data_IF_033155069414
#
_entry.id   IF_033155069414
#
_cell.length_a   1.000
_cell.length_b   1.000
_cell.length_c   1.000
_cell.angle_alpha   90.00
_cell.angle_beta   90.00
_cell.angle_gamma   90.00
#
_symmetry.space_group_name_H-M   'P 1'
#
loop_
_entity.id
_entity.type
_entity.pdbx_description
1 polymer ?
#
# COMPACT_ATOMS: atom_id res chain seq x y z
N UNK A 1 5.13 -33.00 41.83
CA UNK A 1 3.75 -34.25 41.71
C UNK A 1 3.55 -33.83 39.97
N UNK A 2 3.38 -34.73 38.92
CA UNK A 2 3.42 -33.73 37.18
C UNK A 2 1.84 -34.02 37.76
N UNK A 3 1.62 -33.17 36.52
CA UNK A 3 0.03 -32.85 36.60
C UNK A 3 -0.65 -34.57 35.77
N UNK A 4 -1.83 -34.83 35.83
CA UNK A 4 -2.31 -36.05 35.08
C UNK A 4 -2.97 -35.43 33.49
N UNK A 5 -2.90 -34.31 33.02
CA UNK A 5 -3.23 -33.65 32.29
C UNK A 5 -2.11 -33.16 31.61
N UNK A 6 -2.00 -33.28 29.61
CA UNK A 6 -1.06 -32.45 28.78
C UNK A 6 -1.89 -32.28 28.29
N UNK A 7 -0.99 -31.00 27.49
CA UNK A 7 -1.62 -29.77 26.23
C UNK A 7 -1.09 -29.65 25.76
N UNK A 8 -1.08 -29.92 24.53
CA UNK A 8 -0.43 -29.94 22.97
C UNK A 8 -1.33 -28.59 22.73
N UNK A 9 -0.29 -27.80 21.90
CA UNK A 9 -0.92 -26.90 20.97
C UNK A 9 -0.35 -26.69 19.49
N UNK A 10 -1.34 -26.82 18.36
CA UNK A 10 -0.91 -27.00 17.00
C UNK A 10 -1.42 -25.73 16.52
N UNK A 11 -0.48 -25.10 15.62
CA UNK A 11 -0.69 -23.66 14.95
C UNK A 11 -1.70 -24.63 13.60
N UNK A 12 -2.50 -24.40 13.03
CA UNK A 12 -3.34 -24.74 11.94
C UNK A 12 -2.79 -23.97 10.81
N UNK A 13 -1.95 -24.49 10.21
CA UNK A 13 -0.81 -23.70 9.34
C UNK A 13 -1.42 -24.64 8.01
N UNK A 14 -1.56 -23.57 6.60
CA UNK A 14 -2.40 -23.88 5.96
C UNK A 14 -1.20 -24.67 4.70
N UNK A 15 -1.02 -26.04 4.25
CA UNK A 15 0.04 -26.05 3.10
C UNK A 15 0.50 -25.43 2.10
N UNK A 16 1.21 -25.87 1.72
CA UNK A 16 2.61 -24.57 0.39
C UNK A 16 2.61 -25.82 -0.35
N UNK A 17 2.05 -25.90 -1.66
CA UNK A 17 3.26 -26.46 -2.78
C UNK A 17 4.35 -26.42 -2.58
N UNK A 18 5.28 -27.22 -2.80
CA UNK A 18 6.47 -27.53 -2.20
C UNK A 18 7.02 -26.80 -3.61
N UNK A 19 8.37 -25.93 -3.05
CA UNK A 19 8.75 -25.10 -4.13
C UNK A 19 10.13 -26.22 -5.01
N UNK A 20 9.56 -26.65 -5.81
CA UNK A 20 10.02 -27.25 -6.86
C UNK A 20 11.39 -26.20 -7.23
N UNK A 21 12.79 -26.90 -6.71
CA UNK A 21 14.16 -26.10 -7.29
C UNK A 21 14.06 -25.99 -8.61
N UNK A 22 13.41 -24.64 -9.49
CA UNK A 22 14.09 -24.27 -10.36
C UNK A 22 14.20 -23.61 -10.15
N UNK A 23 15.06 -22.43 -10.22
CA UNK A 23 15.22 -21.32 -10.75
C UNK A 23 14.99 -20.99 -11.66
N UNK A 24 14.43 -19.40 -11.89
CA UNK A 24 14.46 -19.03 -13.10
C UNK A 24 13.22 -19.10 -14.01
N UNK A 25 12.46 -18.36 -13.89
CA UNK A 25 11.57 -17.80 -15.39
C UNK A 25 11.05 -16.41 -14.93
N UNK A 26 11.96 -15.33 -14.79
CA UNK A 26 11.69 -14.02 -14.50
C UNK A 26 12.16 -13.88 -16.27
N UNK A 27 11.05 -13.96 -16.94
CA UNK A 27 10.98 -13.36 -18.32
C UNK A 27 9.37 -13.31 -18.62
N UNK A 28 9.71 -11.28 -19.10
CA UNK A 28 8.55 -10.48 -19.43
C UNK A 28 8.25 -11.40 -20.36
N UNK A 29 7.03 -12.19 -20.30
CA UNK A 29 6.58 -12.97 -21.61
C UNK A 29 5.79 -12.42 -22.56
N UNK A 30 6.51 -11.88 -23.74
CA UNK A 30 5.83 -11.24 -24.71
C UNK A 30 5.94 -12.32 -25.79
N UNK A 31 4.63 -12.69 -26.46
CA UNK A 31 3.10 -13.82 -26.77
C UNK A 31 3.96 -14.75 -27.88
N UNK A 32 5.06 -14.33 -28.32
CA UNK A 32 5.62 -15.17 -29.89
C UNK A 32 6.14 -16.91 -29.50
N UNK A 33 6.42 -16.98 -28.71
CA UNK A 33 7.21 -18.94 -28.48
C UNK A 33 6.25 -19.48 -27.99
N UNK A 34 5.06 -19.43 -27.34
CA UNK A 34 4.46 -19.96 -26.57
C UNK A 34 3.27 -21.07 -27.58
N UNK A 35 3.28 -21.09 -28.59
CA UNK A 35 2.27 -21.60 -29.25
C UNK A 35 2.95 -23.06 -29.98
N UNK A 36 3.61 -23.18 -30.75
CA UNK A 36 4.62 -24.04 -31.28
C UNK A 36 4.78 -25.20 -30.30
N UNK A 37 5.12 -24.94 -29.19
CA UNK A 37 6.03 -25.70 -27.82
C UNK A 37 4.51 -26.60 -27.38
N UNK A 38 3.24 -25.85 -27.08
CA UNK A 38 2.43 -26.78 -26.76
C UNK A 38 1.90 -27.60 -27.96
N UNK A 39 1.67 -27.23 -29.42
CA UNK A 39 1.16 -28.29 -30.16
C UNK A 39 2.01 -30.13 -30.48
N UNK A 40 3.59 -29.92 -30.18
CA UNK A 40 4.11 -31.02 -29.95
C UNK A 40 4.25 -31.74 -28.47
N UNK A 41 3.44 -31.39 -27.61
CA UNK A 41 3.26 -31.96 -26.45
C UNK A 41 2.19 -32.86 -26.59
N UNK A 42 1.09 -31.87 -27.17
CA UNK A 42 -0.58 -32.73 -27.42
C UNK A 42 -0.68 -34.05 -27.79
N UNK A 43 0.54 -34.01 -28.79
CA UNK A 43 0.62 -35.69 -30.45
C UNK A 43 1.83 -36.52 -29.70
N UNK A 44 2.86 -35.66 -28.70
CA UNK A 44 3.90 -37.10 -28.25
C UNK A 44 3.78 -37.31 -27.07
N UNK A 45 2.95 -36.52 -26.10
CA UNK A 45 3.01 -36.97 -24.90
C UNK A 45 3.60 -36.14 -23.48
N UNK A 46 3.72 -36.07 -22.33
CA UNK A 46 4.48 -35.26 -21.95
C UNK A 46 5.92 -35.75 -21.20
N UNK A 47 6.22 -37.46 -21.50
CA UNK A 47 8.08 -37.78 -21.16
C UNK A 47 8.63 -36.95 -22.62
N UNK A 48 8.20 -37.04 -23.78
CA UNK A 48 8.99 -36.75 -24.55
C UNK A 48 8.73 -34.57 -25.32
N UNK A 49 8.27 -33.45 -24.27
CA UNK A 49 8.19 -32.74 -24.47
C UNK A 49 9.18 -32.36 -23.53
N UNK A 50 10.00 -32.76 -23.24
CA UNK A 50 11.42 -32.26 -22.34
C UNK A 50 12.63 -31.51 -23.84
N UNK A 51 12.19 -31.96 -24.98
CA UNK A 51 13.29 -32.13 -25.98
C UNK A 51 12.76 -30.89 -27.39
N UNK A 52 12.11 -30.03 -26.98
CA UNK A 52 12.06 -29.28 -27.75
C UNK A 52 11.78 -28.15 -27.53
N UNK A 53 12.64 -27.17 -26.80
CA UNK A 53 13.15 -25.71 -26.74
C UNK A 53 13.74 -25.58 -27.73
N UNK A 54 13.40 -26.05 -28.56
CA UNK A 54 14.24 -25.59 -30.49
C UNK A 54 13.06 -25.67 -31.24
N UNK A 55 12.54 -24.08 -31.86
CA UNK A 55 12.23 -24.06 -33.22
C UNK A 55 10.54 -23.31 -33.27
N UNK A 56 10.52 -22.39 -33.33
CA UNK A 56 9.02 -21.57 -34.77
C UNK A 56 7.57 -21.84 -34.17
N UNK A 57 7.15 -20.71 -34.00
CA UNK A 57 5.99 -19.74 -34.72
C UNK A 57 4.61 -20.47 -34.55
N UNK A 58 3.58 -19.32 -34.14
CA UNK A 58 1.95 -19.34 -33.74
C UNK A 58 1.29 -19.46 -33.17
N UNK A 59 0.04 -18.91 -32.84
CA UNK A 59 -0.81 -19.45 -31.96
C UNK A 59 -2.15 -20.30 -32.50
N UNK A 60 -3.65 -19.84 -32.46
CA UNK A 60 -4.19 -19.39 -30.89
C UNK A 60 -5.05 -20.49 -30.29
N UNK A 61 -5.20 -20.94 -28.83
CA UNK A 61 -6.02 -21.70 -27.93
C UNK A 61 -5.86 -21.54 -26.76
N UNK A 62 -6.55 -20.34 -26.13
CA UNK A 62 -6.24 -19.79 -24.80
C UNK A 62 -6.61 -20.40 -23.86
N UNK A 63 -7.32 -21.87 -23.42
CA UNK A 63 -7.57 -22.74 -22.63
C UNK A 63 -6.29 -23.72 -22.35
N UNK A 64 -5.31 -23.47 -21.18
CA UNK A 64 -4.73 -24.35 -21.16
C UNK A 64 -3.40 -23.68 -20.40
N UNK A 65 -2.97 -21.77 -20.05
CA UNK A 65 -1.81 -21.69 -19.26
C UNK A 65 -1.58 -21.43 -18.10
N UNK A 66 -2.36 -21.86 -17.33
CA UNK A 66 -1.98 -22.14 -15.87
C UNK A 66 -0.91 -23.34 -15.29
N UNK A 67 -0.66 -24.21 -16.45
CA UNK A 67 0.09 -25.28 -16.14
C UNK A 67 1.48 -25.33 -16.17
N UNK A 68 1.73 -24.02 -16.53
CA UNK A 68 3.92 -23.44 -17.07
C UNK A 68 4.12 -23.38 -15.69
N UNK A 69 4.30 -23.53 -14.41
CA UNK A 69 4.84 -23.05 -13.26
C UNK A 69 5.24 -24.43 -12.92
N UNK A 70 6.36 -24.38 -12.48
CA UNK A 70 6.78 -25.37 -11.44
C UNK A 70 6.47 -25.73 -10.26
N UNK A 71 5.08 -26.06 -10.10
CA UNK A 71 4.46 -26.35 -9.24
C UNK A 71 4.74 -28.05 -8.91
N UNK A 72 5.51 -28.42 -7.92
CA UNK A 72 5.39 -29.44 -7.38
C UNK A 72 3.67 -29.75 -6.86
N UNK A 73 3.33 -31.44 -7.30
CA UNK A 73 2.64 -31.53 -6.65
C UNK A 73 2.73 -31.97 -5.28
N UNK A 74 3.40 -31.98 -4.67
CA UNK A 74 3.74 -32.88 -3.29
C UNK A 74 3.57 -30.96 -1.95
N UNK A 75 2.46 -31.42 -1.46
CA UNK A 75 2.35 -30.74 -0.54
C UNK A 75 3.27 -30.76 1.11
N UNK A 76 3.87 -29.93 1.04
CA UNK A 76 4.56 -29.60 2.26
C UNK A 76 4.10 -28.51 3.08
N UNK A 77 3.74 -28.87 4.55
CA UNK A 77 3.53 -28.27 5.75
C UNK A 77 4.60 -27.14 6.10
N UNK A 78 4.16 -26.18 6.62
CA UNK A 78 6.01 -25.19 6.57
C UNK A 78 6.41 -25.95 8.08
N UNK A 79 7.78 -26.33 7.47
CA UNK A 79 9.19 -26.84 7.97
C UNK A 79 9.43 -25.84 9.63
N UNK A 80 8.53 -24.82 10.08
CA UNK A 80 8.59 -24.21 11.13
C UNK A 80 6.70 -24.35 11.25
N UNK A 81 6.75 -23.62 12.92
CA UNK A 81 6.06 -22.50 13.35
C UNK A 81 6.20 -20.99 12.65
N UNK A 82 5.36 -21.10 11.26
CA UNK A 82 5.94 -19.92 10.54
C UNK A 82 5.55 -18.58 11.41
N UNK A 83 6.08 -17.12 10.49
CA UNK A 83 5.70 -16.04 11.17
C UNK A 83 3.77 -16.25 10.99
N UNK A 84 3.58 -15.21 12.15
CA UNK A 84 2.05 -15.19 11.37
C UNK A 84 1.84 -13.53 10.92
N UNK A 85 0.91 -12.98 9.96
CA UNK A 85 1.20 -11.69 9.20
C UNK A 85 -0.07 -11.00 9.74
N UNK A 86 0.16 -10.08 9.71
CA UNK A 86 -1.15 -9.06 10.36
C UNK A 86 -2.07 -8.96 9.09
N UNK A 87 -3.01 -8.78 9.72
CA UNK A 87 -4.30 -9.18 8.39
C UNK A 87 -4.97 -10.60 8.60
N UNK A 88 -4.32 -11.59 8.82
CA UNK A 88 -4.61 -12.76 8.70
C UNK A 88 -5.42 -13.01 9.64
N UNK A 89 -5.97 -14.29 9.47
CA UNK A 89 -6.55 -15.06 10.55
C UNK A 89 -5.27 -16.36 11.01
N UNK A 90 -5.44 -16.37 12.75
CA UNK A 90 -4.64 -17.42 13.17
C UNK A 90 -5.41 -18.27 13.57
N UNK A 91 -5.62 -19.88 13.64
CA UNK A 91 -5.97 -20.70 13.65
C UNK A 91 -4.94 -21.77 14.72
N UNK A 92 -5.67 -22.65 15.51
CA UNK A 92 -4.92 -23.43 16.44
C UNK A 92 -5.78 -24.68 17.13
N UNK A 93 -5.26 -25.75 16.98
CA UNK A 93 -5.81 -26.73 17.35
C UNK A 93 -5.19 -26.76 18.86
N UNK A 94 -6.08 -27.08 19.69
CA UNK A 94 -5.67 -27.08 21.48
C UNK A 94 -6.37 -28.26 21.90
N UNK A 95 -5.58 -28.86 22.17
CA UNK A 95 -5.56 -30.62 22.83
C UNK A 95 -5.46 -30.65 23.90
N UNK A 96 -6.32 -31.64 25.00
CA UNK A 96 -6.04 -31.93 26.24
C UNK A 96 -6.04 -33.14 26.43
N UNK A 97 -5.24 -33.79 26.68
CA UNK A 97 -5.45 -35.69 26.80
C UNK A 97 -4.96 -35.66 28.44
N UNK A 98 -5.73 -36.27 29.20
CA UNK A 98 -5.64 -37.06 30.21
C UNK A 98 -4.74 -38.26 30.18
N UNK A 99 -3.39 -38.20 30.47
CA UNK A 99 -2.36 -39.71 30.49
C UNK A 99 -2.23 -40.31 31.69
N UNK A 100 -3.09 -40.00 32.66
CA UNK A 100 -3.23 -41.04 34.11
C UNK A 100 -4.46 -41.80 33.70
N UNK A 101 -4.61 -43.03 34.05
CA UNK A 101 -5.06 -44.60 34.16
C UNK A 101 -6.33 -43.38 34.95
N UNK A 102 -6.79 -42.68 36.13
CA UNK A 102 -7.91 -42.40 36.39
C UNK A 102 -8.61 -41.30 36.02
N UNK A 103 -10.17 -41.13 36.15
CA UNK A 103 -10.94 -40.10 35.68
C UNK A 103 -10.41 -38.98 36.37
N UNK A 104 -10.32 -37.78 35.20
CA UNK A 104 -10.37 -36.75 35.63
C UNK A 104 -11.49 -35.88 35.92
N UNK A 105 -12.15 -35.09 36.38
CA UNK A 105 -13.50 -34.49 36.87
C UNK A 105 -13.39 -32.95 36.47
N UNK A 106 -14.59 -31.77 36.36
CA UNK A 106 -14.48 -31.11 35.95
C UNK A 106 -13.66 -30.19 34.68
N UNK A 107 -13.05 -30.88 34.38
CA UNK A 107 -12.30 -30.23 33.21
C UNK A 107 -12.75 -28.75 32.32
N UNK A 108 -12.63 -28.09 32.89
CA UNK A 108 -12.71 -26.59 32.10
C UNK A 108 -11.37 -26.31 31.33
N UNK A 109 -11.71 -25.30 30.55
CA UNK A 109 -10.54 -25.59 29.38
C UNK A 109 -10.98 -23.99 28.86
N UNK A 110 -9.78 -22.91 29.53
CA UNK A 110 -9.69 -21.59 29.03
C UNK A 110 -8.34 -21.02 28.09
N UNK A 111 -8.84 -20.75 26.53
CA UNK A 111 -7.95 -19.93 25.84
C UNK A 111 -8.13 -18.88 25.22
N UNK A 112 -7.51 -17.82 25.98
CA UNK A 112 -6.44 -16.62 25.59
C UNK A 112 -5.84 -15.93 24.80
N UNK A 113 -5.83 -14.82 23.70
CA UNK A 113 -4.90 -14.59 22.68
C UNK A 113 -4.98 -13.03 23.89
N UNK A 114 -3.25 -12.76 24.01
CA UNK A 114 -2.90 -11.77 24.52
C UNK A 114 -1.57 -10.64 23.41
N UNK A 115 -2.07 -9.54 23.33
CA UNK A 115 -0.84 -9.24 22.86
C UNK A 115 0.06 -8.07 23.84
N UNK A 116 0.76 -7.52 22.69
CA UNK A 116 1.85 -6.81 23.86
C UNK A 116 1.12 -5.50 24.02
N UNK A 117 0.17 -4.98 23.24
CA UNK A 117 -0.86 -3.53 23.88
C UNK A 117 -1.31 -4.09 24.94
N UNK A 118 -1.82 -5.42 25.21
CA UNK A 118 -2.67 -5.62 26.43
C UNK A 118 -1.96 -5.93 27.07
N UNK A 119 -0.74 -6.91 27.35
CA UNK A 119 0.60 -6.89 28.29
C UNK A 119 0.44 -5.20 29.03
N UNK A 120 1.14 -4.07 28.08
CA UNK A 120 1.45 -3.47 28.47
C UNK A 120 0.24 -2.41 29.62
N UNK A 121 -1.04 -2.83 28.93
CA UNK A 121 -2.14 -1.92 29.75
C UNK A 121 -2.50 -2.72 31.17
N UNK A 122 -2.10 -3.97 30.76
CA UNK A 122 -2.29 -4.85 32.21
C UNK A 122 -1.13 -5.10 33.17
N UNK A 123 -0.05 -4.18 32.82
CA UNK A 123 1.74 -3.69 33.80
C UNK A 123 0.78 -2.55 34.23
N UNK A 124 0.31 -1.50 33.56
CA UNK A 124 0.08 -0.11 34.18
C UNK A 124 -1.43 -0.17 35.26
N UNK A 125 -2.18 -0.69 34.90
CA UNK A 125 -3.25 -1.03 35.50
C UNK A 125 -3.30 -1.85 36.70
N UNK A 126 -2.56 -1.38 37.92
CA UNK A 126 -2.06 -2.17 39.12
C UNK A 126 -3.34 -2.07 40.07
N UNK A 127 -4.72 -1.19 39.44
CA UNK A 127 -5.97 -1.64 40.88
C UNK A 127 -7.36 -1.58 40.13
N UNK A 128 -7.55 -1.29 38.98
CA UNK A 128 -9.21 -1.72 38.85
C UNK A 128 -9.58 -2.09 37.59
N UNK A 129 -8.84 -1.78 36.19
CA UNK A 129 -9.77 -2.08 34.90
C UNK A 129 -8.68 -3.58 34.57
N UNK A 130 -9.43 -4.42 34.97
CA UNK A 130 -8.81 -5.80 33.89
C UNK A 130 -8.99 -5.16 32.53
N UNK A 131 -7.55 -4.69 31.68
CA UNK A 131 -7.51 -5.32 30.25
C UNK A 131 -7.51 -7.00 29.70
N UNK A 132 -8.97 -7.78 29.47
CA UNK A 132 -9.26 -8.51 29.99
C UNK A 132 -8.44 -8.87 28.55
N UNK A 133 -7.60 -10.43 28.60
CA UNK A 133 -7.40 -11.13 26.91
C UNK A 133 -8.03 -11.35 26.60
N UNK A 134 -8.11 -11.25 25.51
CA UNK A 134 -9.15 -11.82 24.29
C UNK A 134 -9.52 -13.52 24.16
N UNK A 135 -10.77 -13.94 24.99
CA UNK A 135 -10.88 -14.99 25.31
C UNK A 135 -11.48 -15.45 23.60
N UNK A 136 -10.52 -16.46 23.17
CA UNK A 136 -11.47 -17.43 21.91
C UNK A 136 -12.32 -18.23 22.13
N UNK A 137 -11.91 -18.85 23.55
CA UNK A 137 -12.66 -20.58 23.93
C UNK A 137 -12.95 -20.66 25.24
N UNK A 138 -14.02 -20.88 25.62
CA UNK A 138 -14.39 -20.88 27.65
C UNK A 138 -15.34 -22.18 27.57
N UNK A 139 -14.67 -23.24 28.32
CA UNK A 139 -15.31 -24.73 28.64
C UNK A 139 -16.04 -24.26 29.86
N UNK A 140 -15.78 -23.53 30.67
CA UNK A 140 -16.27 -23.57 31.90
C UNK A 140 -17.32 -23.55 32.41
N UNK A 141 -18.78 -23.42 31.57
CA UNK A 141 -19.66 -23.60 31.62
C UNK A 141 -20.15 -24.96 31.53
N UNK A 142 -19.97 -25.66 31.11
CA UNK A 142 -20.00 -26.86 30.95
C UNK A 142 -18.56 -28.31 31.24
N UNK A 143 -18.52 -27.69 32.37
CA UNK A 143 -17.34 -28.73 32.89
C UNK A 143 -16.89 -30.58 32.47
N UNK A 144 -15.68 -31.08 31.80
CA UNK A 144 -16.05 -32.35 31.37
C UNK A 144 -15.57 -33.41 31.86
N UNK A 145 -15.56 -34.62 31.87
CA UNK A 145 -15.00 -35.21 32.66
C UNK A 145 -14.14 -35.95 31.22
N UNK A 146 -13.17 -36.72 31.79
CA UNK A 146 -11.99 -36.99 30.75
C UNK A 146 -11.77 -38.53 31.51
N UNK A 147 -11.82 -39.74 30.81
CA UNK A 147 -11.33 -40.90 30.90
C UNK A 147 -9.95 -40.86 30.85
N UNK A 148 -9.35 -41.64 31.11
CA UNK A 148 -7.83 -42.45 31.19
C UNK A 148 -7.42 -42.50 29.46
N UNK A 149 -6.74 -41.68 29.11
CA UNK A 149 -6.10 -41.68 27.79
C UNK A 149 -7.05 -40.96 26.71
N UNK A 150 -8.26 -39.99 26.86
CA UNK A 150 -9.17 -39.31 26.70
C UNK A 150 -8.73 -37.93 25.67
N UNK A 151 -8.76 -37.58 24.99
CA UNK A 151 -8.79 -35.95 24.50
C UNK A 151 -9.77 -35.36 24.63
N UNK A 152 -9.90 -33.88 24.56
CA UNK A 152 -10.69 -32.81 24.51
C UNK A 152 -9.61 -31.92 23.66
N UNK A 153 -10.44 -31.81 22.19
CA UNK A 153 -10.13 -31.01 21.36
C UNK A 153 -10.82 -29.57 21.37
N UNK A 154 -10.30 -28.59 21.32
CA UNK A 154 -11.01 -27.28 21.21
C UNK A 154 -10.02 -26.81 19.83
N UNK A 155 -10.54 -25.73 18.55
CA UNK A 155 -10.13 -25.08 18.01
C UNK A 155 -10.60 -23.43 18.33
N UNK A 156 -9.43 -22.46 17.95
CA UNK A 156 -9.40 -21.74 18.34
C UNK A 156 -8.80 -20.51 17.07
N UNK A 157 -9.26 -19.64 17.05
CA UNK A 157 -9.10 -18.52 15.50
C UNK A 157 -9.19 -17.03 15.87
N UNK A 158 -8.25 -16.24 16.11
CA UNK A 158 -7.82 -14.85 16.39
C UNK A 158 -7.46 -14.11 15.17
N UNK A 159 -7.98 -13.27 14.40
CA UNK A 159 -7.66 -11.98 13.80
C UNK A 159 -6.62 -11.09 14.22
N UNK A 160 -5.03 -11.20 13.42
CA UNK A 160 -4.09 -10.49 13.53
C UNK A 160 -4.19 -9.02 13.49
N UNK A 161 -4.27 -8.58 14.49
CA UNK A 161 -4.52 -6.59 14.14
C UNK A 161 -3.32 -5.96 14.92
N UNK A 162 -2.70 -6.81 15.63
CA UNK A 162 -1.07 -5.91 16.29
C UNK A 162 0.03 -6.83 15.62
N UNK A 163 1.04 -5.97 15.43
CA UNK A 163 2.40 -6.59 14.87
C UNK A 163 3.07 -6.72 16.36
N UNK A 164 3.82 -7.73 16.05
CA UNK A 164 4.61 -8.09 16.88
C UNK A 164 4.35 -9.56 18.17
N UNK A 165 4.57 -9.53 19.28
CA UNK A 165 4.62 -11.16 20.09
C UNK A 165 2.88 -11.30 20.44
N UNK A 166 2.48 -12.03 20.30
CA UNK A 166 1.03 -12.58 20.49
C UNK A 166 0.94 -14.18 21.27
N UNK A 167 0.73 -14.11 22.27
CA UNK A 167 0.71 -14.92 23.53
C UNK A 167 -0.56 -15.86 23.48
N UNK A 168 -0.86 -17.16 23.27
CA UNK A 168 -2.04 -17.70 23.14
C UNK A 168 -1.63 -18.16 24.29
N UNK A 169 -2.00 -18.07 25.76
CA UNK A 169 -2.68 -18.34 27.22
C UNK A 169 -3.70 -19.91 27.13
N UNK A 170 -3.06 -20.74 27.69
CA UNK A 170 -4.11 -21.74 27.54
C UNK A 170 -4.15 -22.35 29.44
N UNK A 171 -5.32 -22.21 30.08
CA UNK A 171 -5.35 -22.49 31.22
C UNK A 171 -6.71 -24.17 31.58
N UNK A 172 -6.13 -24.71 32.17
CA UNK A 172 -7.21 -25.84 32.60
C UNK A 172 -7.18 -26.44 33.62
N UNK A 173 -8.22 -25.88 34.24
CA UNK A 173 -8.59 -26.04 35.85
C UNK A 173 -9.53 -27.83 35.17
N UNK A 174 -9.16 -28.17 36.34
CA UNK A 174 -9.56 -29.75 36.81
C UNK A 174 -9.90 -30.67 37.95
N UNK A 175 -10.19 -31.26 38.80
CA UNK A 175 -10.38 -31.88 39.73
C UNK A 175 -9.83 -33.12 39.43
N UNK A 176 -8.98 -33.32 40.05
CA UNK A 176 -8.13 -35.03 40.24
C UNK A 176 -9.19 -35.65 41.22
N UNK A 177 -8.37 -36.91 40.62
CA UNK A 177 -9.11 -38.13 41.06
C UNK A 177 -9.18 -38.23 42.64
N UNK A 178 -8.10 -37.65 43.24
CA UNK A 178 -8.50 -37.95 44.97
C UNK A 178 -9.40 -36.64 45.35
N UNK A 179 -9.79 -35.83 44.90
CA UNK A 179 -10.95 -34.38 44.80
C UNK A 179 -9.76 -33.26 45.04
N UNK A 180 -8.95 -33.04 44.93
CA UNK A 180 -7.79 -31.45 44.81
C UNK A 180 -8.51 -31.23 43.15
N UNK A 181 -8.75 -29.71 43.56
CA UNK A 181 -8.88 -28.69 42.43
C UNK A 181 -7.60 -28.34 42.35
N UNK A 182 -7.14 -28.25 40.53
CA UNK A 182 -5.59 -27.94 40.56
C UNK A 182 -5.73 -27.11 38.89
N UNK A 183 -4.82 -26.66 38.53
CA UNK A 183 -4.87 -26.14 37.42
C UNK A 183 -3.56 -25.78 36.75
N UNK A 184 -3.47 -26.27 35.55
CA UNK A 184 -2.58 -26.30 34.36
C UNK A 184 -2.26 -25.36 33.82
N UNK A 185 -1.81 -24.25 33.57
CA UNK A 185 -1.65 -23.04 32.27
C UNK A 185 -0.41 -23.52 31.98
N UNK A 186 -0.42 -23.03 30.37
CA UNK A 186 0.67 -22.93 29.16
C UNK A 186 1.15 -21.76 28.25
N UNK A 187 1.78 -21.61 27.95
CA UNK A 187 1.60 -20.29 27.34
C UNK A 187 2.79 -20.55 25.85
N UNK A 188 1.97 -19.70 24.70
CA UNK A 188 2.49 -20.42 23.51
C UNK A 188 3.04 -18.52 23.10
N UNK A 189 3.71 -18.61 21.95
CA UNK A 189 4.36 -17.23 21.68
C UNK A 189 4.31 -17.36 20.20
N UNK A 190 3.86 -16.66 19.58
CA UNK A 190 3.40 -16.26 17.97
C UNK A 190 4.11 -15.08 17.77
N UNK A 191 5.03 -14.96 16.47
CA UNK A 191 5.51 -13.57 15.76
C UNK A 191 4.57 -13.19 15.02
N UNK A 192 4.33 -12.13 15.13
CA UNK A 192 3.06 -11.68 13.94
C UNK A 192 4.36 -9.99 13.08
N UNK A 193 4.39 -10.57 12.20
CA UNK A 193 5.24 -10.12 11.02
C UNK A 193 4.26 -8.73 10.01
N UNK A 194 5.14 -8.00 9.41
CA UNK A 194 3.97 -6.82 9.04
C UNK A 194 4.17 -8.13 6.89
N UNK A 195 2.87 -8.31 6.39
CA UNK A 195 2.98 -8.89 5.17
C UNK A 195 3.15 -8.05 4.01
N UNK A 196 3.35 -7.07 4.00
CA UNK A 196 3.12 -5.78 2.96
C UNK A 196 3.29 -4.13 3.45
N UNK A 197 4.37 -4.00 2.95
CA UNK A 197 5.26 -2.99 3.19
C UNK A 197 4.43 -2.00 1.90
N UNK A 198 3.74 -0.89 2.65
CA UNK A 198 3.05 0.30 1.80
C UNK A 198 4.38 1.48 1.88
N UNK A 199 4.90 2.24 0.72
CA UNK A 199 5.38 3.61 0.90
C UNK A 199 4.64 4.34 -0.42
N UNK A 200 4.79 5.77 0.21
CA UNK A 200 4.19 6.73 -1.07
C UNK A 200 4.83 7.59 -1.40
N UNK A 201 5.08 7.93 -2.51
CA UNK A 201 5.15 8.80 -3.45
C UNK A 201 4.32 10.43 -3.49
N UNK A 202 4.18 11.59 -3.29
CA UNK A 202 3.23 12.17 -3.40
C UNK A 202 3.99 13.69 -4.54
N UNK A 203 3.34 13.38 -5.77
CA UNK A 203 3.33 14.77 -6.80
C UNK A 203 2.53 15.73 -7.35
N UNK A 204 2.86 17.18 -7.61
CA UNK A 204 0.95 18.16 -7.19
C UNK A 204 1.55 17.92 -8.86
N UNK A 205 -0.01 18.09 -9.62
CA UNK A 205 -0.13 18.98 -10.31
C UNK A 205 -1.23 19.65 -11.03
N UNK A 206 -0.86 20.76 -10.74
CA UNK A 206 -1.78 21.80 -10.74
C UNK A 206 -2.55 21.37 -9.45
N UNK A 207 -3.76 21.59 -9.80
CA UNK A 207 -4.73 21.55 -8.51
C UNK A 207 -4.36 20.26 -7.72
N UNK A 208 -4.15 19.33 -8.66
CA UNK A 208 -4.46 18.08 -8.01
C UNK A 208 -3.59 17.59 -7.57
N UNK A 209 -3.53 15.78 -6.84
CA UNK A 209 -2.48 15.21 -6.28
C UNK A 209 -2.18 14.18 -6.98
N UNK A 210 -1.14 13.77 -7.59
CA UNK A 210 -0.69 12.48 -7.53
C UNK A 210 -0.04 11.38 -6.65
N UNK A 211 -0.89 10.86 -6.22
CA UNK A 211 -0.36 9.69 -5.45
C UNK A 211 0.26 8.41 -6.26
N UNK A 212 1.45 8.46 -5.75
CA UNK A 212 2.48 6.73 -6.21
C UNK A 212 2.24 6.04 -5.05
N UNK A 213 1.70 4.83 -4.81
CA UNK A 213 1.33 4.04 -3.60
C UNK A 213 2.86 2.33 -4.35
N UNK A 214 3.53 2.08 -3.59
CA UNK A 214 4.21 1.10 -3.80
C UNK A 214 3.87 0.06 -2.46
N UNK A 215 3.63 -1.11 -3.33
CA UNK A 215 3.71 -2.23 -2.25
C UNK A 215 4.40 -3.43 -2.14
N UNK A 216 5.15 -3.71 -1.17
CA UNK A 216 6.16 -5.09 -1.43
C UNK A 216 5.89 -6.28 -0.47
N UNK A 217 5.63 -6.97 -1.27
CA UNK A 217 5.64 -8.29 -0.56
C UNK A 217 6.86 -8.81 0.43
N UNK A 218 6.86 -8.38 1.73
CA UNK A 218 7.61 -8.83 2.62
C UNK A 218 7.48 -9.86 3.25
N UNK A 219 6.33 -10.60 3.11
CA UNK A 219 5.92 -12.12 3.70
C UNK A 219 7.01 -13.29 2.88
N UNK A 220 7.15 -14.26 3.10
CA UNK A 220 8.07 -15.55 2.69
C UNK A 220 7.63 -16.70 1.69
N UNK A 221 6.27 -15.78 1.20
CA UNK A 221 5.17 -16.35 0.27
C UNK A 221 4.77 -15.71 -1.07
N UNK A 222 4.59 -16.33 -1.74
CA UNK A 222 3.70 -15.47 -2.90
C UNK A 222 2.34 -14.82 -2.31
N UNK A 223 1.72 -13.92 -2.40
CA UNK A 223 0.59 -13.35 -2.35
C UNK A 223 0.02 -12.80 -3.28
N UNK A 224 -1.45 -13.25 -3.75
CA UNK A 224 -2.15 -12.77 -4.96
C UNK A 224 -3.02 -11.60 -4.55
N UNK A 225 -2.60 -10.61 -4.35
CA UNK A 225 -3.69 -9.09 -4.55
C UNK A 225 -4.87 -9.53 -5.13
N UNK A 226 -6.29 -9.71 -4.16
CA UNK A 226 -7.80 -9.63 -4.59
C UNK A 226 -8.22 -8.50 -4.42
N UNK A 227 -7.48 -7.18 -3.97
CA UNK A 227 -8.39 -5.57 -4.25
C UNK A 227 -7.26 -5.01 -3.93
N UNK A 228 -7.46 -4.06 -4.01
CA UNK A 228 -6.34 -2.52 -3.69
C UNK A 228 -7.41 -1.18 -4.23
N UNK A 229 -7.97 -0.91 -2.93
CA UNK A 229 -8.91 0.26 -2.98
C UNK A 229 -8.07 1.72 -2.52
N UNK A 230 -8.35 2.65 -2.93
CA UNK A 230 -8.01 3.57 -2.20
C UNK A 230 -9.19 4.30 -2.20
N UNK A 231 -8.92 4.92 -0.73
CA UNK A 231 -10.20 5.43 -0.12
C UNK A 231 -9.66 7.18 -0.09
N UNK A 232 -9.98 8.20 -0.80
CA UNK A 232 -9.58 9.37 -1.07
C UNK A 232 -10.85 10.30 0.00
N UNK A 233 -10.05 11.19 1.35
CA UNK A 233 -10.29 11.80 2.58
C UNK A 233 -10.64 13.27 1.76
N UNK A 234 -11.69 13.64 2.80
CA UNK A 234 -11.98 15.11 2.03
C UNK A 234 -10.75 15.97 2.69
N UNK A 235 -10.05 17.31 1.75
CA UNK A 235 -11.14 18.14 1.20
C UNK A 235 -10.95 17.16 -0.44
N UNK A 236 -10.59 15.77 -0.40
CA UNK A 236 -9.72 15.35 -1.90
C UNK A 236 -11.44 14.27 -2.26
N UNK A 237 -11.20 14.19 -3.72
CA UNK A 237 -12.03 13.40 -3.96
C UNK A 237 -10.97 11.94 -5.22
N UNK A 238 -11.28 10.82 -5.28
CA UNK A 238 -10.76 10.39 -6.14
C UNK A 238 -10.87 10.42 -7.55
N UNK A 239 -9.97 11.38 -8.50
CA UNK A 239 -10.53 11.63 -9.81
C UNK A 239 -10.51 10.79 -10.78
N UNK A 240 -9.30 10.04 -10.46
CA UNK A 240 -9.03 8.64 -11.28
C UNK A 240 -7.96 7.51 -10.82
N UNK A 241 -8.08 6.84 -11.18
CA UNK A 241 -7.18 5.24 -10.67
C UNK A 241 -6.61 5.08 -12.14
N UNK A 242 -5.67 5.86 -12.20
CA UNK A 242 -4.73 5.16 -12.87
C UNK A 242 -3.88 4.24 -13.71
N UNK A 243 -4.08 3.21 -12.68
CA UNK A 243 -3.93 1.81 -13.07
C UNK A 243 -4.37 1.38 -13.63
N UNK A 244 -5.66 1.68 -14.84
CA UNK A 244 -6.14 0.63 -15.97
C UNK A 244 -5.89 0.73 -17.12
N UNK A 245 -5.20 2.01 -17.59
CA UNK A 245 -4.48 2.71 -18.53
C UNK A 245 -3.35 1.67 -18.87
N UNK A 246 -2.54 0.99 -18.19
CA UNK A 246 -1.55 -0.09 -18.64
C UNK A 246 -2.27 -1.10 -18.46
N UNK A 247 -2.51 -1.74 -20.21
CA UNK A 247 -3.35 -3.07 -20.17
C UNK A 247 -2.96 -4.32 -19.57
N UNK A 248 -2.83 -4.54 -18.43
CA UNK A 248 -2.44 -5.85 -18.03
C UNK A 248 -2.65 -6.03 -16.28
N UNK A 249 -2.27 -5.01 -15.72
CA UNK A 249 -2.39 -4.42 -14.24
C UNK A 249 -3.18 -4.67 -13.50
N UNK A 250 -3.83 -5.95 -13.55
CA UNK A 250 -4.97 -7.09 -12.60
C UNK A 250 -3.99 -7.08 -11.37
N UNK A 251 -4.50 -6.55 -9.71
CA UNK A 251 -4.22 -7.12 -8.85
C UNK A 251 -3.46 -8.65 -8.74
N UNK A 252 -2.09 -8.64 -8.86
CA UNK A 252 -1.36 -9.77 -9.71
C UNK A 252 -0.78 -10.65 -8.49
N UNK A 253 -0.64 -11.87 -8.70
CA UNK A 253 0.60 -12.31 -7.66
C UNK A 253 1.65 -11.42 -8.08
N UNK A 254 2.06 -11.78 -6.35
CA UNK A 254 3.13 -10.82 -5.98
C UNK A 254 4.11 -11.82 -5.32
N UNK A 255 5.01 -12.19 -5.96
CA UNK A 255 6.41 -13.16 -5.43
C UNK A 255 6.92 -12.56 -3.93
N UNK A 256 7.89 -12.76 -3.15
CA UNK A 256 8.57 -12.94 -1.90
C UNK A 256 9.54 -11.44 -2.11
N UNK A 257 9.76 -10.81 -2.06
CA UNK A 257 10.59 -9.64 -2.75
C UNK A 257 9.26 -8.58 -3.44
N UNK A 258 8.30 -8.79 -4.54
CA UNK A 258 7.77 -7.93 -5.18
C UNK A 258 7.50 -6.72 -5.03
N UNK A 259 7.82 -5.83 -6.22
CA UNK A 259 6.89 -3.90 -5.81
C UNK A 259 6.03 -4.30 -6.58
N UNK A 260 5.23 -3.59 -6.52
CA UNK A 260 4.33 -3.03 -7.50
C UNK A 260 4.13 -1.84 -7.11
N UNK A 261 3.56 -0.94 -8.42
CA UNK A 261 3.35 0.41 -7.77
C UNK A 261 2.22 0.82 -8.92
N UNK A 262 1.39 1.73 -7.73
CA UNK A 262 -0.07 2.00 -8.28
C UNK A 262 -0.02 4.19 -8.08
N UNK A 263 -0.29 4.43 -9.03
CA UNK A 263 -1.04 5.93 -9.30
C UNK A 263 -2.12 6.50 -9.47
N UNK A 264 -2.40 7.15 -8.23
CA UNK A 264 -3.97 7.64 -8.40
C UNK A 264 -4.08 8.69 -8.76
N UNK A 265 -4.76 10.07 -9.21
CA UNK A 265 -4.94 11.03 -9.30
C UNK A 265 -6.35 11.76 -8.06
N UNK A 266 -5.75 12.37 -7.73
CA UNK A 266 -6.68 13.09 -6.50
C UNK A 266 -7.41 14.65 -7.14
N UNK A 267 -8.18 14.98 -6.79
CA UNK A 267 -8.87 16.81 -7.12
C UNK A 267 -9.19 17.00 -5.72
N UNK A 268 -9.49 18.21 -6.02
CA UNK A 268 -10.18 18.94 -4.73
C UNK A 268 -11.54 18.43 -4.94
N UNK A 269 -12.30 18.62 -3.68
CA UNK A 269 -13.75 18.42 -3.97
C UNK A 269 -14.13 19.67 -4.33
N UNK A 270 -15.31 19.75 -4.94
CA UNK A 270 -16.19 21.10 -5.39
C UNK A 270 -16.95 21.60 -3.78
N UNK A 271 -16.89 22.82 -3.96
CA UNK A 271 -17.85 22.88 -2.53
C UNK A 271 -19.08 22.54 -2.88
N UNK A 272 -19.71 21.96 -1.54
CA UNK A 272 -21.42 21.75 -1.58
C UNK A 272 -22.06 22.37 -1.98
N UNK A 273 -22.64 22.25 -2.68
CA UNK A 273 -23.62 22.82 -3.68
C UNK A 273 -23.13 22.96 -5.53
N UNK A 274 -21.85 22.88 -5.76
CA UNK A 274 -21.55 23.42 -7.27
C UNK A 274 -22.08 21.83 -8.02
N UNK A 275 -22.33 21.98 -9.28
CA UNK A 275 -23.01 20.73 -10.37
C UNK A 275 -21.49 20.34 -10.39
N UNK A 276 -21.61 18.56 -10.42
CA UNK A 276 -20.44 17.64 -11.00
C UNK A 276 -20.13 17.13 -12.33
N UNK A 277 -20.82 18.96 -12.61
CA UNK A 277 -19.76 18.66 -14.21
C UNK A 277 -18.17 18.56 -14.59
N UNK A 278 -17.69 17.54 -15.40
CA UNK A 278 -16.17 17.95 -15.99
C UNK A 278 -15.61 19.06 -16.12
N UNK A 279 -16.33 20.13 -16.73
CA UNK A 279 -16.03 21.23 -16.92
C UNK A 279 -15.80 22.42 -15.80
N UNK A 280 -16.63 22.23 -14.95
CA UNK A 280 -16.50 22.77 -13.12
C UNK A 280 -15.38 22.64 -12.85
N UNK A 281 -14.63 21.80 -12.83
CA UNK A 281 -13.11 21.38 -12.44
C UNK A 281 -11.87 22.04 -12.91
N UNK A 282 -12.64 23.53 -13.79
CA UNK A 282 -11.91 24.46 -13.91
C UNK A 282 -12.29 26.19 -13.30
N UNK A 283 -13.61 25.71 -12.79
CA UNK A 283 -13.66 26.93 -11.92
C UNK A 283 -12.50 27.38 -11.13
N UNK A 284 -13.27 29.01 -10.71
CA UNK A 284 -12.23 29.35 -9.85
C UNK A 284 -12.79 28.72 -8.41
N UNK A 285 -11.85 28.52 -7.48
CA UNK A 285 -12.07 27.98 -6.04
C UNK A 285 -11.99 29.48 -5.05
N UNK A 286 -12.98 29.35 -4.17
CA UNK A 286 -12.76 30.24 -3.13
C UNK A 286 -11.48 30.49 -2.25
N UNK A 287 -11.62 31.41 -1.88
CA UNK A 287 -9.92 31.85 -1.67
C UNK A 287 -9.78 31.00 0.09
N UNK A 288 -10.70 30.70 0.44
CA UNK A 288 -10.90 29.56 1.80
C UNK A 288 -10.77 28.19 1.42
N UNK A 289 -11.62 27.97 0.81
CA UNK A 289 -11.44 26.88 -0.31
C UNK A 289 -9.52 26.20 -0.38
N UNK A 290 -9.35 27.17 -1.30
CA UNK A 290 -8.24 27.12 -1.63
C UNK A 290 -6.89 26.86 -0.26
N UNK A 291 -7.48 27.97 0.49
CA UNK A 291 -6.30 27.56 1.73
C UNK A 291 -6.75 26.10 2.54
N UNK A 292 -8.47 25.81 2.49
CA UNK A 292 -8.42 24.40 3.54
C UNK A 292 -7.90 23.20 2.41
N UNK A 293 -7.38 23.35 1.51
CA UNK A 293 -6.91 22.77 0.40
C UNK A 293 -5.11 22.34 0.59
N UNK A 294 -4.75 24.11 0.75
CA UNK A 294 -3.17 24.19 1.35
C UNK A 294 -2.82 23.70 1.98
N UNK A 295 -3.29 23.32 3.24
CA UNK A 295 -3.01 22.96 4.58
C UNK A 295 -3.84 21.23 4.71
N UNK A 296 -4.63 20.78 3.62
CA UNK A 296 -4.93 19.52 4.19
C UNK A 296 -3.56 18.49 3.70
N UNK A 297 -3.55 18.04 4.87
CA UNK A 297 -2.62 16.72 4.99
C UNK A 297 -3.00 15.40 4.52
N UNK A 298 -3.97 15.22 4.66
CA UNK A 298 -4.72 14.33 4.64
C UNK A 298 -4.89 13.80 3.26
N UNK A 299 -4.72 12.63 2.44
CA UNK A 299 -4.70 12.12 1.10
C UNK A 299 -6.40 10.98 1.05
N UNK A 300 -5.88 9.79 1.82
CA UNK A 300 -6.75 8.67 2.13
C UNK A 300 -6.48 8.10 2.30
N UNK A 301 -7.16 6.62 2.38
CA UNK A 301 -6.59 4.91 3.52
C UNK A 301 -6.39 4.03 2.13
N UNK A 302 -5.93 3.23 2.29
CA UNK A 302 -5.83 1.93 1.02
C UNK A 302 -6.18 0.78 2.27
N UNK A 303 -7.38 0.29 1.35
CA UNK A 303 -8.01 -1.24 1.82
C UNK A 303 -7.11 -2.35 0.91
N UNK A 304 -6.36 -3.22 1.21
CA UNK A 304 -5.44 -4.15 0.54
C UNK A 304 -6.32 -5.73 1.30
N UNK A 305 -6.74 -6.34 -0.23
CA UNK A 305 -7.13 -7.58 0.70
C UNK A 305 -6.43 -8.63 -0.43
N UNK A 306 -5.72 -9.79 0.10
CA UNK A 306 -4.87 -10.62 -0.55
C UNK A 306 -5.47 -12.16 -0.50
N UNK A 307 -4.58 -12.79 -1.04
CA UNK A 307 -4.77 -14.05 -0.57
C UNK A 307 -3.20 -14.80 -0.75
N UNK A 308 -3.03 -16.01 -0.05
CA UNK A 308 -2.03 -16.29 0.06
C UNK A 308 -2.21 -17.78 -0.17
N UNK A 309 -1.14 -18.92 0.47
CA UNK A 309 -1.73 -19.96 0.17
C UNK A 309 -2.61 -20.74 0.71
N UNK A 310 -3.14 -21.84 -0.33
CA UNK A 310 -4.41 -22.34 -0.14
C UNK A 310 -5.45 -21.60 0.49
N UNK A 311 -5.63 -20.14 -0.23
CA UNK A 311 -6.62 -19.30 -0.21
C UNK A 311 -7.17 -19.04 1.32
N UNK A 312 -5.71 -18.35 1.76
CA UNK A 312 -5.76 -17.87 3.28
C UNK A 312 -5.99 -16.63 2.92
N UNK A 313 -6.88 -16.02 3.55
CA UNK A 313 -7.59 -14.30 3.39
C UNK A 313 -6.39 -13.26 4.26
N UNK A 314 -5.95 -12.72 4.10
CA UNK A 314 -5.75 -11.76 4.70
C UNK A 314 -6.48 -10.47 4.28
N UNK A 315 -6.29 -8.91 4.56
CA UNK A 315 -6.99 -7.71 5.06
C UNK A 315 -6.38 -6.98 6.02
N UNK A 316 -5.74 -5.63 5.05
CA UNK A 316 -4.95 -4.86 5.96
C UNK A 316 -5.46 -3.37 5.28
N UNK A 317 -5.90 -2.39 6.34
CA UNK A 317 -6.20 -1.07 5.76
C UNK A 317 -5.32 -0.27 6.59
N UNK A 318 -4.37 0.61 5.98
CA UNK A 318 -3.61 1.52 5.86
C UNK A 318 -3.73 2.50 7.03
N UNK A 319 -3.26 3.17 7.67
CA UNK A 319 -3.61 5.04 8.39
C UNK A 319 -3.65 5.59 7.47
N UNK A 320 -4.15 7.17 7.65
CA UNK A 320 -4.30 8.18 6.71
C UNK A 320 -3.05 7.99 6.16
N UNK A 321 -2.53 8.27 4.84
CA UNK A 321 -1.51 8.84 3.39
C UNK A 321 -1.60 10.13 3.68
N UNK A 322 -0.74 10.88 4.05
CA UNK A 322 -0.60 12.28 4.36
C UNK A 322 0.42 12.83 3.21
N UNK A 323 0.19 13.83 2.36
CA UNK A 323 1.04 14.85 1.71
C UNK A 323 1.61 15.57 3.06
N UNK A 324 2.94 16.32 3.00
CA UNK A 324 3.70 17.41 3.71
C UNK A 324 2.76 18.80 2.51
N UNK A 325 1.68 19.14 3.83
CA UNK A 325 1.26 20.48 3.18
C UNK A 325 2.04 21.62 2.40
N UNK A 326 1.72 21.56 1.04
CA UNK A 326 2.68 22.76 0.56
C UNK A 326 2.85 24.16 1.27
N UNK A 327 1.92 24.67 2.43
CA UNK A 327 1.58 25.77 2.33
C UNK A 327 0.70 26.99 1.79
N UNK A 328 0.63 27.77 2.84
CA UNK A 328 0.30 29.03 1.79
C UNK A 328 1.28 30.30 1.72
N UNK A 329 1.68 30.97 0.39
CA UNK A 329 2.09 31.94 -0.09
C UNK A 329 1.19 33.20 -0.34
N UNK A 330 1.60 34.05 -0.21
CA UNK A 330 0.79 35.80 -0.33
C UNK A 330 0.82 35.97 -1.76
N UNK A 331 1.40 35.13 -3.00
CA UNK A 331 1.61 35.45 -4.00
C UNK A 331 1.48 33.98 -4.32
N UNK A 332 0.35 33.72 -5.02
CA UNK A 332 0.07 31.74 -5.33
C UNK A 332 0.29 32.01 -6.84
N UNK A 333 0.64 30.68 -7.35
CA UNK A 333 0.76 30.03 -8.73
C UNK A 333 -0.14 28.84 -8.76
N UNK A 334 -1.49 29.71 -9.68
CA UNK A 334 -2.50 28.23 -9.18
C UNK A 334 -2.50 27.80 -11.53
N UNK A 335 -2.13 27.88 -11.71
CA UNK A 335 -2.11 27.61 -13.08
C UNK A 335 -0.58 27.66 -13.79
N UNK A 336 -0.46 26.64 -14.35
CA UNK A 336 0.87 26.68 -15.13
C UNK A 336 1.22 25.32 -16.06
N UNK A 337 1.38 25.88 -17.50
CA UNK A 337 0.99 24.92 -18.59
C UNK A 337 1.98 25.19 -19.60
N UNK A 338 2.55 24.13 -20.38
CA UNK A 338 3.84 24.52 -21.27
C UNK A 338 2.54 25.11 -22.73
N UNK A 339 2.94 26.03 -23.15
CA UNK A 339 2.42 26.05 -24.61
C UNK A 339 3.10 25.92 -25.97
N UNK A 340 2.67 24.57 -26.30
CA UNK A 340 4.16 23.62 -27.13
C UNK A 340 2.59 23.15 -28.00
N UNK A 341 3.04 23.10 -29.56
CA UNK A 341 2.50 22.53 -29.73
C UNK A 341 2.37 21.16 -29.70
N UNK A 342 1.06 20.14 -29.69
CA UNK A 342 0.87 18.91 -29.16
C UNK A 342 2.23 18.26 -28.29
N UNK A 343 1.82 19.04 -26.98
CA UNK A 343 3.05 18.49 -25.88
C UNK A 343 3.90 17.93 -25.94
N UNK A 344 5.00 18.27 -26.92
CA UNK A 344 6.27 17.66 -26.98
C UNK A 344 7.14 19.23 -27.60
N UNK A 345 8.15 19.10 -26.48
CA UNK A 345 9.00 20.29 -26.55
C UNK A 345 10.02 19.70 -27.83
N UNK A 346 11.21 20.50 -28.34
CA UNK A 346 12.05 19.77 -29.07
C UNK A 346 13.11 20.27 -28.47
N UNK A 347 14.49 19.96 -28.48
CA UNK A 347 15.82 20.36 -28.37
C UNK A 347 15.92 21.34 -29.58
N UNK A 348 16.66 22.65 -28.73
CA UNK A 348 16.87 23.90 -29.12
C UNK A 348 15.98 24.74 -30.06
N UNK A 349 14.70 24.30 -29.57
CA UNK A 349 13.25 24.85 -30.00
C UNK A 349 12.79 25.47 -28.55
N UNK A 350 12.23 27.25 -29.11
CA UNK A 350 11.67 27.85 -28.07
C UNK A 350 10.50 27.43 -27.75
N UNK A 351 9.45 27.76 -26.30
CA UNK A 351 8.32 27.20 -26.28
C UNK A 351 8.36 28.06 -25.09
N UNK A 352 6.75 28.51 -24.75
CA UNK A 352 6.37 28.88 -24.02
C UNK A 352 5.67 28.42 -22.54
N UNK A 353 6.47 28.69 -21.31
CA UNK A 353 5.39 28.61 -19.70
C UNK A 353 4.67 29.86 -19.85
N UNK A 354 3.24 29.35 -19.69
CA UNK A 354 2.09 30.07 -19.22
C UNK A 354 2.15 29.86 -17.77
N UNK A 355 1.95 31.20 -17.07
CA UNK A 355 1.97 31.20 -15.69
C UNK A 355 0.88 32.18 -14.97
N UNK A 356 0.02 31.55 -14.34
CA UNK A 356 -0.63 32.45 -13.75
C UNK A 356 -1.10 32.92 -12.28
N UNK A 357 -0.12 33.63 -11.92
CA UNK A 357 -0.37 34.44 -10.03
C UNK A 357 -1.40 34.86 -9.67
N UNK A 358 -1.98 34.62 -8.56
CA UNK A 358 -2.68 35.19 -7.91
C UNK A 358 -2.53 35.67 -6.51
N UNK A 359 -3.18 37.01 -5.85
CA UNK A 359 -2.53 37.86 -4.62
C UNK A 359 -3.43 37.09 -3.80
N UNK A 360 -2.90 36.39 -3.00
CA UNK A 360 -3.66 35.83 -1.75
C UNK A 360 -3.62 36.48 -0.45
N UNK A 361 -3.15 38.09 -0.48
CA UNK A 361 -2.37 38.80 0.80
C UNK A 361 -3.97 39.89 0.95
N UNK A 362 -3.53 39.95 2.50
CA UNK A 362 -4.85 41.10 2.60
C UNK A 362 -4.96 42.54 2.01
N UNK A 363 -3.85 42.96 1.40
CA UNK A 363 -3.74 44.08 0.49
C UNK A 363 -3.08 43.99 -0.53
N UNK A 364 -3.05 44.96 -1.53
CA UNK A 364 -3.22 45.00 -3.19
C UNK A 364 -1.08 45.19 -2.91
N UNK A 365 -0.97 44.01 -3.99
CA UNK A 365 0.60 44.47 -4.28
C UNK A 365 0.76 44.57 -5.66
N UNK A 366 1.87 45.18 -5.82
CA UNK A 366 2.72 45.42 -7.08
C UNK A 366 3.66 45.04 -7.53
N UNK A 367 3.23 43.84 -8.37
CA UNK A 367 4.09 42.56 -8.51
C UNK A 367 4.75 42.39 -9.88
N UNK A 368 6.03 41.79 -9.87
CA UNK A 368 7.14 41.56 -11.01
C UNK A 368 7.76 40.03 -10.79
N UNK A 369 7.18 39.59 -11.42
CA UNK A 369 8.48 38.31 -12.23
C UNK A 369 9.38 38.06 -12.64
N UNK A 370 10.28 37.75 -12.00
CA UNK A 370 11.81 37.72 -12.94
C UNK A 370 12.17 35.90 -12.97
N UNK A 371 12.69 35.76 -13.87
CA UNK A 371 13.59 34.54 -14.02
C UNK A 371 15.07 34.98 -13.40
N UNK A 372 14.78 33.76 -12.54
CA UNK A 372 16.27 33.74 -11.78
C UNK A 372 17.23 33.28 -12.36
N UNK A 373 18.31 33.81 -12.42
CA UNK A 373 20.33 33.33 -12.65
C UNK A 373 19.72 31.85 -12.40
N UNK A 374 20.04 31.27 -13.51
CA UNK A 374 20.21 29.56 -13.07
C UNK A 374 21.60 29.25 -12.58
N UNK A 375 21.13 28.64 -10.89
CA UNK A 375 21.95 28.13 -10.11
C UNK A 375 23.14 27.38 -10.28
N UNK A 376 22.94 26.78 -11.24
CA UNK A 376 24.01 25.87 -12.17
C UNK A 376 24.64 26.45 -13.24
N UNK A 377 25.96 25.84 -13.28
CA UNK A 377 26.87 26.75 -14.57
C UNK A 377 26.30 26.19 -15.78
N UNK A 378 25.68 25.05 -16.14
CA UNK A 378 25.14 24.65 -17.28
C UNK A 378 23.63 24.04 -17.29
N UNK A 379 22.97 24.45 -17.38
CA UNK A 379 21.07 24.40 -17.28
C UNK A 379 21.31 23.97 -18.47
N UNK A 380 20.07 22.77 -18.14
CA UNK A 380 19.52 22.23 -19.30
C UNK A 380 18.30 22.81 -20.09
N UNK A 381 17.84 23.52 -19.68
CA UNK A 381 16.30 24.43 -19.60
C UNK A 381 17.38 25.75 -19.48
N UNK A 382 17.07 26.95 -20.27
CA UNK A 382 17.49 28.43 -20.20
C UNK A 382 16.11 29.05 -20.58
N UNK A 383 16.31 30.25 -19.55
CA UNK A 383 15.29 31.02 -20.12
C UNK A 383 15.78 31.88 -21.43
N UNK A 384 15.05 32.22 -22.24
CA UNK A 384 15.02 33.01 -23.57
C UNK A 384 14.33 34.36 -24.13
N UNK A 385 13.86 34.55 -23.14
CA UNK A 385 12.48 35.47 -23.07
C UNK A 385 13.46 36.99 -22.76
N UNK A 386 12.30 37.61 -22.00
CA UNK A 386 12.31 39.02 -20.98
C UNK A 386 12.60 38.41 -19.62
N UNK A 387 13.49 38.97 -19.08
CA UNK A 387 14.22 38.65 -18.02
C UNK A 387 13.47 38.97 -16.80
N UNK A 388 12.72 40.07 -16.90
CA UNK A 388 11.64 40.50 -16.31
C UNK A 388 10.18 40.92 -16.65
N UNK A 389 9.18 40.12 -16.04
CA UNK A 389 7.66 40.73 -16.32
C UNK A 389 6.97 41.57 -15.07
N UNK A 390 6.70 42.54 -15.62
CA UNK A 390 6.15 43.91 -14.87
C UNK A 390 4.46 42.99 -14.44
N UNK A 391 3.94 42.79 -13.65
CA UNK A 391 2.37 42.00 -13.63
C UNK A 391 1.62 43.69 -13.31
N UNK A 392 2.33 44.46 -12.48
CA UNK A 392 1.55 45.20 -11.94
C UNK A 392 0.71 45.49 -11.05
N UNK A 393 0.18 45.90 -10.58
CA UNK A 393 -0.84 46.09 -9.20
C UNK A 393 -2.07 45.47 -9.55
N UNK A 394 -1.80 44.30 -8.76
CA UNK A 394 -2.64 43.18 -8.17
C UNK A 394 -3.62 43.55 -7.16
N UNK A 395 -4.74 43.94 -6.99
CA UNK A 395 -5.46 44.11 -5.78
C UNK A 395 -5.49 42.87 -4.79
N UNK A 396 -6.15 42.08 -4.08
CA UNK A 396 -6.78 41.62 -2.89
C UNK A 396 -7.25 40.04 -3.84
N UNK A 397 -6.96 38.85 -4.07
CA UNK A 397 -7.53 38.05 -4.83
C UNK A 397 -7.70 38.62 -6.37
N UNK A 398 -6.53 39.49 -7.23
CA UNK A 398 -6.41 39.83 -8.39
C UNK A 398 -5.64 39.11 -8.74
N UNK A 399 -5.59 38.82 -10.42
CA UNK A 399 -4.69 37.56 -10.83
C UNK A 399 -3.89 38.65 -12.00
N UNK A 400 -2.78 37.53 -12.51
CA UNK A 400 -1.97 38.04 -13.58
C UNK A 400 -1.20 37.06 -13.96
N UNK A 401 -1.05 36.96 -15.32
CA UNK A 401 -0.92 36.06 -16.06
C UNK A 401 0.93 36.47 -16.84
N UNK A 402 1.47 36.00 -17.40
CA UNK A 402 3.14 35.78 -17.54
C UNK A 402 3.44 35.10 -18.79
N UNK A 403 3.61 34.68 -20.13
CA UNK A 403 4.63 33.76 -20.41
C UNK A 403 6.09 33.35 -20.19
N UNK A 404 6.53 32.74 -20.22
CA UNK A 404 7.86 32.50 -19.62
C UNK A 404 8.55 31.63 -20.79
N UNK A 405 9.42 32.30 -21.43
CA UNK A 405 10.24 31.86 -22.97
C UNK A 405 11.35 31.31 -22.55
N UNK A 406 11.47 29.43 -22.74
CA UNK A 406 12.51 29.01 -22.35
C UNK A 406 12.66 28.20 -23.58
N UNK A 407 14.48 27.72 -23.48
CA UNK A 407 15.01 27.52 -24.46
C UNK A 407 15.92 26.07 -24.05
N UNK A 408 15.48 24.36 -24.42
CA UNK A 408 15.96 23.61 -24.08
C UNK A 408 16.92 23.09 -24.56
N UNK A 409 18.01 22.79 -24.06
CA UNK A 409 19.36 22.74 -24.51
C UNK A 409 20.29 20.99 -24.71
N UNK A 410 18.92 20.28 -23.95
CA UNK A 410 19.51 18.40 -23.68
C UNK A 410 17.83 17.95 -23.67
N UNK A 411 17.64 16.86 -24.42
CA UNK A 411 16.95 15.89 -23.91
C UNK A 411 16.57 14.97 -23.24
N UNK A 412 15.79 14.79 -22.89
CA UNK A 412 15.01 14.30 -21.13
C UNK A 412 14.16 15.01 -20.99
N UNK A 413 13.57 14.40 -19.32
CA UNK A 413 12.75 15.17 -18.61
C UNK A 413 13.24 15.97 -18.20
N UNK A 414 12.96 17.14 -17.98
CA UNK A 414 13.49 18.57 -17.19
C UNK A 414 12.60 19.02 -16.23
N UNK A 415 13.01 19.58 -14.94
CA UNK A 415 12.29 20.64 -13.70
C UNK A 415 12.52 21.90 -15.08
N UNK A 416 11.68 22.44 -14.91
CA UNK A 416 11.35 24.11 -15.12
C UNK A 416 10.96 24.69 -13.60
N UNK A 417 11.69 25.62 -13.45
CA UNK A 417 11.44 26.82 -12.47
C UNK A 417 12.27 27.92 -12.34
N UNK A 418 12.55 28.32 -11.09
CA UNK A 418 13.59 29.40 -11.07
C UNK A 418 12.74 30.57 -11.31
N UNK A 419 11.90 31.19 -10.63
CA UNK A 419 11.02 32.41 -11.08
C UNK A 419 10.83 32.93 -9.70
N UNK A 420 11.24 33.78 -9.38
CA UNK A 420 10.87 34.96 -8.49
C UNK A 420 9.60 36.11 -8.39
N UNK A 421 8.40 35.65 -7.59
CA UNK A 421 7.78 36.69 -7.30
C UNK A 421 8.28 38.01 -6.40
N UNK A 422 7.79 38.81 -6.79
CA UNK A 422 8.77 39.88 -5.99
C UNK A 422 7.38 41.10 -5.85
N UNK A 423 6.99 41.70 -4.51
CA UNK A 423 6.13 43.30 -4.65
C UNK A 423 7.16 43.63 -3.85
N UNK A 424 7.25 44.87 -5.21
CA UNK A 424 7.92 45.70 -5.11
C UNK A 424 7.75 47.13 -3.87
N UNK A 425 6.55 46.92 -3.26
CA UNK A 425 5.75 47.90 -2.45
C UNK A 425 6.23 47.49 -0.77
N UNK A 426 5.66 46.17 -0.70
CA UNK A 426 6.50 45.31 1.07
C UNK A 426 7.07 44.68 0.34
N UNK A 427 8.47 44.51 -0.09
CA UNK A 427 9.46 43.84 -0.26
C UNK A 427 8.96 42.30 -0.17
N UNK A 428 7.71 41.71 -0.05
CA UNK A 428 7.91 40.39 0.21
C UNK A 428 8.33 39.97 -1.39
N UNK A 429 9.27 38.65 -1.19
CA UNK A 429 9.38 37.46 -2.35
C UNK A 429 9.39 36.39 -1.93
N UNK A 430 8.92 35.73 -2.79
CA UNK A 430 8.49 34.36 -2.94
C UNK A 430 9.61 33.65 -4.79
N UNK A 431 10.38 32.73 -4.03
CA UNK A 431 11.28 32.22 -5.07
C UNK A 431 10.22 30.60 -5.46
N UNK A 432 10.09 30.47 -6.79
CA UNK A 432 9.79 28.96 -6.77
C UNK A 432 10.81 28.31 -7.90
N UNK A 433 11.23 27.12 -7.12
CA UNK A 433 12.08 26.60 -7.46
C UNK A 433 11.69 25.03 -8.80
N UNK A 434 10.63 24.91 -8.38
CA UNK A 434 9.41 24.02 -9.41
C UNK A 434 8.30 24.53 -9.74
N UNK A 435 8.09 24.69 -11.03
CA UNK A 435 6.86 24.88 -11.98
C UNK A 435 6.17 23.97 -12.26
N UNK A 436 6.80 23.22 -13.38
CA UNK A 436 6.38 22.14 -13.84
C UNK A 436 7.45 21.16 -14.22
N UNK A 437 7.03 20.07 -14.79
CA UNK A 437 8.55 19.17 -15.78
C UNK A 437 8.31 18.78 -17.19
N UNK A 438 9.01 19.35 -18.19
CA UNK A 438 9.14 19.60 -19.60
C UNK A 438 9.03 18.10 -19.88
N UNK A 439 9.01 16.98 -20.88
CA UNK A 439 9.81 16.40 -21.73
C UNK A 439 10.09 16.57 -22.85
N UNK A 440 11.63 16.85 -22.89
CA UNK A 440 12.55 17.22 -24.40
C UNK A 440 12.81 16.59 -25.40
N UNK A 441 12.37 16.11 -26.18
CA UNK A 441 12.41 14.97 -27.27
C UNK A 441 13.62 15.81 -28.42
N UNK A 442 14.91 14.43 -28.52
CA UNK A 442 15.59 15.45 -29.53
C UNK A 442 15.09 15.34 -31.15
N UNK A 443 14.99 15.84 -32.10
CA UNK A 443 15.05 16.00 -33.85
C UNK A 443 14.56 15.30 -34.26
#
# INVERSE_FOLDING_TARGET
MAHPLTLKVMRLSRPTLAEAVTQALAADLSTATLAPAVRDMVQNGPAQAGTMLGGSDEGPGAVGQLGLLPLSETLELPRAVGAMYLGETFAAHVCVCNESAAAVRDVAVQVAMQTAAQAQAQAQAQAQAQAQALVLADTGAQPRVLAGGQPLNLQVAHEVKELGTHVLACAVAYTTAQGERRVLQRAFKFQAANPLVVKTKVNHLARDVLLEVQVHNAAAHALALERLRFDAAAPFVLAADLNAAAAGLRPGYMLPGDVRQYLYRLHPQPAPGAPLDPEHVRAPLDPEHVRALHYAAALGKLDIVWRGPFGSVGRLQTSQLVRRPPGMFLLDVEHVHAVAAADRVVVERPFAVHVRVRNLSEASMDVVAAAAAAAHAHPAVIACGPAQHVLGRLDVGGVAEFDLELLPLAPGVHRVGAVVLADSVSGYTREIDHLLDVHVHAS
#
